data_IF_752114908759
#
_entry.id   IF_752114908759
#
_cell.length_a   1.000
_cell.length_b   1.000
_cell.length_c   1.000
_cell.angle_alpha   90.00
_cell.angle_beta   90.00
_cell.angle_gamma   90.00
#
_symmetry.space_group_name_H-M   'P 1'
#
loop_
_entity.id
_entity.type
_entity.pdbx_description
1 polymer ?
#
# COMPACT_ATOMS: atom_id res chain seq x y z
N UNK A 1 53.41 -37.66 -7.13
CA UNK A 1 54.51 -37.30 -6.37
C UNK A 1 54.52 -36.00 -6.52
N UNK A 2 54.48 -35.43 -5.00
CA UNK A 2 54.21 -33.51 -4.53
C UNK A 2 53.32 -33.02 -5.35
N UNK A 3 51.69 -32.63 -4.99
CA UNK A 3 51.93 -31.19 -3.13
C UNK A 3 52.50 -30.05 -3.79
N UNK A 4 51.27 -29.25 -4.08
CA UNK A 4 51.87 -28.04 -4.00
C UNK A 4 49.79 -27.68 -3.42
N UNK A 5 50.02 -27.09 -2.01
CA UNK A 5 49.10 -26.34 -1.70
C UNK A 5 49.22 -24.98 -1.72
N UNK A 6 48.46 -24.42 -2.22
CA UNK A 6 48.34 -22.70 -1.87
C UNK A 6 46.90 -22.09 -1.58
N UNK A 7 47.43 -21.85 -0.34
CA UNK A 7 46.07 -21.20 0.19
C UNK A 7 45.11 -19.69 0.03
N UNK A 8 44.48 -19.82 -0.51
CA UNK A 8 43.74 -18.68 -1.13
C UNK A 8 42.92 -18.31 -0.11
N UNK A 9 43.22 -17.49 1.16
CA UNK A 9 42.37 -16.63 1.73
C UNK A 9 42.41 -15.32 0.93
N UNK A 10 41.41 -15.12 0.48
CA UNK A 10 41.09 -13.75 -0.13
C UNK A 10 39.82 -13.09 0.82
N UNK A 11 39.95 -12.79 1.87
CA UNK A 11 39.05 -11.46 2.81
C UNK A 11 37.62 -11.54 1.88
N UNK A 12 36.99 -11.89 2.70
CA UNK A 12 35.62 -11.89 3.07
C UNK A 12 35.48 -9.80 2.92
N UNK A 13 35.26 -9.27 2.06
CA UNK A 13 35.02 -7.94 2.30
C UNK A 13 33.19 -7.81 3.12
N UNK A 14 34.07 -7.83 4.40
CA UNK A 14 32.08 -7.53 5.11
C UNK A 14 31.99 -6.07 5.28
N UNK A 15 31.73 -5.36 3.78
CA UNK A 15 30.99 -4.24 3.84
C UNK A 15 30.20 -3.89 4.93
N UNK A 16 30.09 -3.31 6.01
CA UNK A 16 29.52 -2.66 6.80
C UNK A 16 27.57 -1.77 6.34
N UNK A 17 27.31 -2.80 6.01
CA UNK A 17 25.44 -2.21 5.68
C UNK A 17 25.76 -1.41 6.57
N UNK A 18 25.88 0.12 6.34
CA UNK A 18 25.48 1.32 6.94
C UNK A 18 24.01 1.97 7.02
N UNK A 19 23.00 0.86 7.77
CA UNK A 19 21.78 1.60 8.16
C UNK A 19 22.05 3.08 8.23
N UNK A 20 21.51 3.68 7.73
CA UNK A 20 21.24 5.19 7.58
C UNK A 20 20.23 5.26 8.60
N UNK A 21 20.01 5.12 9.67
CA UNK A 21 19.00 5.90 10.57
C UNK A 21 19.11 7.32 10.80
N UNK A 22 18.20 7.47 9.64
CA UNK A 22 17.88 9.34 9.79
C UNK A 22 17.55 9.84 11.24
N UNK A 23 18.71 10.52 11.90
CA UNK A 23 18.54 10.92 13.61
C UNK A 23 16.84 12.14 13.07
N UNK A 24 16.03 11.84 13.97
CA UNK A 24 14.85 12.72 14.18
C UNK A 24 14.98 14.21 14.66
N UNK A 25 14.69 14.89 14.52
CA UNK A 25 15.06 16.37 15.03
C UNK A 25 14.44 16.21 16.59
N UNK A 26 14.84 16.77 17.65
CA UNK A 26 14.55 16.83 19.07
C UNK A 26 13.29 17.27 19.17
N UNK A 27 12.44 16.45 19.66
CA UNK A 27 11.02 16.30 20.09
C UNK A 27 9.94 15.29 18.83
N UNK A 28 10.49 15.18 17.42
CA UNK A 28 9.87 14.69 17.04
C UNK A 28 9.84 12.53 16.82
N UNK A 29 8.91 12.15 17.27
CA UNK A 29 8.50 10.79 16.95
C UNK A 29 8.80 10.61 15.80
N UNK A 30 8.90 8.71 15.63
CA UNK A 30 9.12 8.52 14.50
C UNK A 30 7.78 8.19 14.27
N UNK A 31 7.42 8.37 12.69
CA UNK A 31 5.98 8.37 12.18
C UNK A 31 5.38 6.96 13.16
N UNK A 32 4.32 7.03 13.10
CA UNK A 32 3.98 5.60 13.67
C UNK A 32 3.61 4.30 12.73
N UNK A 33 3.72 3.48 13.14
CA UNK A 33 3.62 2.12 12.67
C UNK A 33 2.46 1.64 11.99
N UNK A 34 1.61 1.23 10.65
CA UNK A 34 0.80 0.72 10.22
C UNK A 34 -0.16 0.20 11.52
N UNK A 35 -0.09 -0.62 12.35
CA UNK A 35 -0.57 -1.49 13.10
C UNK A 35 -1.28 -0.08 14.34
N UNK A 36 -0.11 0.72 14.63
CA UNK A 36 -0.36 1.69 15.94
C UNK A 36 -1.61 2.85 14.87
N UNK A 37 -1.44 2.81 13.72
CA UNK A 37 -2.42 4.26 13.29
C UNK A 37 -4.34 3.04 13.13
N UNK A 38 -3.67 2.21 12.73
CA UNK A 38 -5.26 1.07 12.69
C UNK A 38 -5.79 1.29 14.45
N UNK A 39 -4.86 0.66 15.20
CA UNK A 39 -5.06 1.00 16.82
C UNK A 39 -5.86 2.40 17.47
N UNK A 40 -4.99 3.33 17.08
CA UNK A 40 -5.41 4.50 17.30
C UNK A 40 -6.89 5.08 16.74
N UNK A 41 -6.83 4.89 15.86
CA UNK A 41 -8.21 5.26 14.97
C UNK A 41 -9.39 5.11 15.72
N UNK A 42 -9.62 4.15 16.64
CA UNK A 42 -10.67 3.30 17.26
C UNK A 42 -11.57 2.90 16.90
N UNK A 43 -12.52 2.98 17.30
CA UNK A 43 -13.59 1.60 17.20
C UNK A 43 -14.96 2.13 16.75
N UNK A 44 -16.13 1.38 16.48
CA UNK A 44 -17.58 1.79 16.17
C UNK A 44 -18.12 3.01 17.16
N UNK A 45 -17.57 2.65 18.32
CA UNK A 45 -18.09 3.68 19.42
C UNK A 45 -17.66 5.40 19.42
N UNK A 46 -16.60 5.28 18.74
CA UNK A 46 -15.95 6.55 18.57
C UNK A 46 -16.67 7.56 17.34
N UNK A 47 -17.53 6.38 16.24
CA UNK A 47 -17.43 7.02 15.32
C UNK A 47 -19.08 6.87 14.80
N UNK A 48 -20.24 7.95 15.16
CA UNK A 48 -21.65 7.25 15.27
C UNK A 48 -22.36 7.18 13.73
N UNK A 49 -22.61 6.15 13.46
CA UNK A 49 -23.23 5.18 11.80
C UNK A 49 -22.07 5.19 11.08
N UNK A 50 -20.59 5.36 11.50
CA UNK A 50 -19.98 5.38 10.69
C UNK A 50 -19.29 3.27 9.93
N UNK A 51 -19.16 3.26 8.75
CA UNK A 51 -19.08 1.97 8.36
C UNK A 51 -17.93 1.42 8.17
N UNK A 52 -16.85 2.47 7.70
CA UNK A 52 -15.74 2.66 7.79
C UNK A 52 -14.97 4.11 8.25
N UNK A 53 -13.70 4.30 8.40
CA UNK A 53 -12.84 5.37 8.52
C UNK A 53 -11.91 5.37 7.32
N UNK A 54 -11.29 6.70 7.12
CA UNK A 54 -10.05 6.74 6.58
C UNK A 54 -9.20 6.89 7.61
N UNK A 55 -7.99 5.98 7.61
CA UNK A 55 -7.05 6.25 8.72
C UNK A 55 -5.63 7.43 8.58
N UNK A 56 -6.02 7.46 7.13
CA UNK A 56 -4.46 7.61 6.41
C UNK A 56 -4.78 7.86 4.70
N UNK A 57 -4.77 9.15 4.01
CA UNK A 57 -4.42 9.02 2.46
C UNK A 57 -3.49 10.10 2.28
N UNK A 58 -2.56 9.70 1.76
CA UNK A 58 -1.23 10.52 1.31
C UNK A 58 -1.16 10.19 -0.12
N UNK A 59 -0.86 11.19 -1.10
CA UNK A 59 -0.72 11.61 -2.39
C UNK A 59 0.88 12.23 -2.49
N UNK A 60 1.68 11.38 -3.03
CA UNK A 60 3.17 12.50 -2.88
C UNK A 60 2.77 12.40 -4.96
N UNK A 61 3.04 13.61 -5.42
CA UNK A 61 3.26 14.07 -6.29
C UNK A 61 4.77 14.77 -6.76
N UNK A 62 5.32 14.08 -7.74
CA UNK A 62 6.24 14.75 -8.79
C UNK A 62 6.40 14.59 -9.94
N UNK A 63 6.37 15.89 -10.09
CA UNK A 63 6.33 16.44 -12.40
C UNK A 63 7.95 16.32 -12.47
N UNK A 64 8.30 15.65 -13.65
CA UNK A 64 9.71 15.83 -14.13
C UNK A 64 9.43 17.33 -14.93
N UNK A 65 11.17 16.96 -15.38
CA UNK A 65 11.08 18.35 -16.74
C UNK A 65 10.19 18.11 -17.66
N UNK A 66 9.80 17.09 -18.28
CA UNK A 66 9.01 17.21 -19.69
C UNK A 66 7.50 17.29 -18.98
N UNK A 67 7.42 17.64 -17.31
CA UNK A 67 5.83 18.17 -17.00
C UNK A 67 4.77 17.09 -16.93
N UNK A 68 5.38 15.64 -16.53
CA UNK A 68 4.65 14.63 -16.69
C UNK A 68 4.74 14.10 -15.00
N UNK A 69 3.51 13.86 -14.55
CA UNK A 69 3.13 13.54 -13.40
C UNK A 69 2.98 12.31 -12.68
N UNK A 70 4.36 12.18 -12.04
CA UNK A 70 4.26 10.70 -10.63
C UNK A 70 3.43 10.93 -9.48
N UNK A 71 2.64 9.76 -9.61
CA UNK A 71 1.82 9.94 -8.01
C UNK A 71 1.96 8.32 -7.50
N UNK A 72 2.42 8.73 -6.48
CA UNK A 72 2.46 7.48 -5.12
C UNK A 72 1.17 7.95 -4.31
N UNK A 73 0.40 6.62 -4.33
CA UNK A 73 -0.81 7.19 -3.71
C UNK A 73 -0.68 5.60 -2.17
N UNK A 74 -0.91 6.48 -1.06
CA UNK A 74 -1.12 5.45 0.30
C UNK A 74 -2.07 5.83 0.93
N UNK A 75 -3.22 4.65 0.80
CA UNK A 75 -4.53 4.88 1.52
C UNK A 75 -4.59 3.26 2.56
N UNK A 76 -4.52 3.92 3.97
CA UNK A 76 -4.96 3.03 4.93
C UNK A 76 -6.74 2.91 5.63
N UNK A 77 -7.83 2.55 5.67
CA UNK A 77 -8.65 2.11 5.91
C UNK A 77 -8.65 0.92 7.11
N UNK A 78 -9.93 1.77 7.75
CA UNK A 78 -10.12 0.70 8.83
C UNK A 78 -11.81 -0.06 8.93
N UNK A 79 -12.16 -0.93 8.95
CA UNK A 79 -13.68 -1.17 8.90
C UNK A 79 -14.04 -1.29 9.95
N UNK A 80 -15.26 -0.64 10.53
CA UNK A 80 -15.65 -0.62 11.66
C UNK A 80 -17.29 -1.16 12.26
N UNK A 81 -17.44 -1.91 11.16
CA UNK A 81 -19.00 -3.10 11.10
C UNK A 81 -18.85 -3.59 10.20
N UNK A 82 -20.02 -4.92 9.77
CA UNK A 82 -20.16 -5.37 9.09
C UNK A 82 -20.38 -4.92 7.33
N UNK A 83 -21.22 -3.55 7.60
CA UNK A 83 -21.24 -2.63 6.44
C UNK A 83 -19.67 -2.38 5.67
N UNK A 84 -19.01 -1.96 6.92
CA UNK A 84 -17.89 -1.54 6.37
C UNK A 84 -16.58 -2.50 5.87
N UNK A 85 -17.16 -3.54 6.18
CA UNK A 85 -16.46 -4.95 5.93
C UNK A 85 -16.58 -5.35 4.44
N UNK A 86 -18.04 -5.17 4.29
CA UNK A 86 -18.44 -5.33 2.22
C UNK A 86 -18.65 -4.02 1.66
N UNK A 87 -18.26 -2.99 2.15
CA UNK A 87 -18.13 -1.69 1.28
C UNK A 87 -16.87 -1.54 1.06
N UNK A 88 -15.74 -1.96 1.83
CA UNK A 88 -14.19 -2.31 1.43
C UNK A 88 -13.76 -3.42 0.66
N UNK A 89 -14.84 -4.63 0.92
CA UNK A 89 -14.12 -6.04 0.00
C UNK A 89 -13.78 -6.09 -1.39
N UNK A 90 -14.32 -4.74 -2.10
CA UNK A 90 -13.66 -4.35 -3.48
C UNK A 90 -13.37 -3.27 -3.49
N UNK A 91 -11.47 -3.34 -4.04
CA UNK A 91 -11.35 -1.86 -4.02
C UNK A 91 -11.08 -1.84 -5.75
N UNK A 92 -11.67 -0.85 -5.71
CA UNK A 92 -11.44 0.27 -7.45
C UNK A 92 -10.29 1.42 -7.70
N UNK A 93 -10.16 1.24 -8.65
CA UNK A 93 -9.23 2.58 -8.91
C UNK A 93 -9.81 2.48 -11.06
N UNK A 94 -10.02 3.81 -10.90
CA UNK A 94 -10.56 4.62 -12.41
C UNK A 94 -9.37 4.91 -13.16
N UNK A 95 -8.95 4.68 -13.65
CA UNK A 95 -8.04 5.28 -15.05
C UNK A 95 -8.49 5.39 -16.61
N UNK A 96 -7.60 6.77 -17.10
CA UNK A 96 -8.23 6.57 -18.58
C UNK A 96 -6.80 6.31 -19.24
N UNK A 97 -6.58 5.21 -20.61
CA UNK A 97 -5.49 4.35 -20.67
C UNK A 97 -4.86 5.27 -21.84
N UNK A 98 -5.28 6.27 -21.93
CA UNK A 98 -4.50 7.08 -23.10
C UNK A 98 -3.34 8.05 -22.52
N UNK A 99 -4.03 8.76 -21.26
CA UNK A 99 -3.30 9.74 -20.72
C UNK A 99 -2.38 9.25 -18.95
N UNK A 100 -2.81 7.87 -19.07
CA UNK A 100 -2.56 7.29 -17.24
C UNK A 100 -2.49 6.32 -17.54
N UNK A 101 -1.81 5.73 -16.43
CA UNK A 101 -2.08 4.23 -15.95
C UNK A 101 -2.10 4.02 -14.77
N UNK A 102 -2.91 2.43 -13.71
CA UNK A 102 -2.61 2.82 -12.60
C UNK A 102 -2.26 1.38 -11.82
N UNK A 103 -1.71 1.58 -11.24
CA UNK A 103 -1.15 -0.23 -10.44
C UNK A 103 -1.24 0.02 -8.76
N UNK A 104 -1.97 -1.32 -8.84
CA UNK A 104 -2.01 -1.40 -7.84
C UNK A 104 -0.41 -2.03 -6.82
N UNK A 105 0.59 -1.71 -6.46
CA UNK A 105 1.77 -1.76 -5.49
C UNK A 105 1.50 -2.44 -4.67
N UNK A 106 0.87 -2.63 -3.69
CA UNK A 106 0.91 -3.05 -2.42
C UNK A 106 -0.38 -2.97 -1.83
N UNK A 107 -0.73 -4.23 -1.35
CA UNK A 107 -2.37 -4.50 -0.57
C UNK A 107 -2.20 -5.40 0.32
N UNK A 108 -2.44 -4.86 2.03
CA UNK A 108 -2.60 -5.50 2.67
C UNK A 108 -4.11 -5.73 3.82
N UNK A 109 -4.17 -6.61 4.59
CA UNK A 109 -4.90 -6.62 5.43
C UNK A 109 -4.47 -6.83 6.83
N UNK A 110 -4.36 -5.68 7.57
CA UNK A 110 -3.64 -5.11 9.37
C UNK A 110 -5.13 -5.81 10.30
N UNK A 111 -4.54 -6.83 10.64
CA UNK A 111 -5.40 -7.54 11.51
C UNK A 111 -4.57 -7.77 12.81
N UNK A 112 -5.36 -7.15 13.84
CA UNK A 112 -4.40 -6.86 14.93
C UNK A 112 -2.80 -6.95 14.93
N UNK A 113 -1.86 -7.67 15.17
CA UNK A 113 -0.38 -7.27 14.64
C UNK A 113 -0.20 -8.13 13.82
N UNK A 114 -0.90 -8.13 12.96
CA UNK A 114 -0.53 -9.37 11.47
C UNK A 114 -0.64 -8.68 9.73
N UNK A 115 0.22 -8.21 9.25
CA UNK A 115 -0.24 -7.88 7.91
C UNK A 115 0.21 -8.87 7.10
N UNK A 116 -1.37 -9.16 6.71
CA UNK A 116 -1.73 -10.06 5.74
C UNK A 116 -1.57 -10.02 4.32
N UNK A 117 -0.65 -10.19 3.17
CA UNK A 117 -0.65 -9.35 2.21
C UNK A 117 -1.75 -10.32 1.01
N UNK A 118 -2.57 -9.45 0.17
CA UNK A 118 -3.26 -9.92 -0.95
C UNK A 118 -2.23 -9.69 -2.14
N UNK A 119 -2.17 -10.55 -2.62
CA UNK A 119 -1.60 -11.19 -4.31
C UNK A 119 -2.04 -9.37 -5.00
N UNK A 120 -1.62 -9.09 -6.00
CA UNK A 120 -1.99 -8.01 -6.44
C UNK A 120 -1.81 -8.66 -8.34
N UNK A 121 -1.68 -10.21 -8.33
CA UNK A 121 -1.60 -10.67 -9.47
C UNK A 121 -3.58 -10.95 -9.71
N UNK A 122 -3.94 -11.05 -8.35
CA UNK A 122 -6.11 -10.74 -8.65
C UNK A 122 -6.11 -9.73 -9.00
N UNK A 123 -5.76 -8.57 -9.29
CA UNK A 123 -6.69 -7.79 -9.79
C UNK A 123 -6.60 -7.79 -11.39
N UNK A 124 -8.07 -7.45 -11.08
CA UNK A 124 -8.85 -7.40 -12.62
C UNK A 124 -8.64 -6.09 -12.89
N UNK A 125 -8.67 -6.18 -14.48
CA UNK A 125 -8.40 -4.79 -15.26
C UNK A 125 -9.88 -4.83 -16.28
N UNK A 126 -11.08 -3.95 -16.17
CA UNK A 126 -12.57 -4.03 -16.65
C UNK A 126 -12.76 -2.72 -17.35
N UNK A 127 -13.55 -3.10 -18.30
CA UNK A 127 -13.89 -1.39 -18.66
C UNK A 127 -14.74 -1.21 -18.00
N UNK A 128 -14.95 0.66 -18.03
CA UNK A 128 -16.03 1.58 -17.06
C UNK A 128 -17.07 1.29 -17.29
N UNK A 129 -18.28 1.26 -16.54
CA UNK A 129 -19.67 1.56 -17.48
C UNK A 129 -19.73 2.30 -18.57
N UNK A 130 -19.23 3.91 -18.26
CA UNK A 130 -19.43 4.29 -19.34
C UNK A 130 -18.34 4.37 -20.70
N UNK A 131 -17.79 3.67 -20.33
CA UNK A 131 -16.20 3.71 -21.41
C UNK A 131 -16.32 3.92 -22.79
N UNK A 132 -17.95 4.00 -23.86
CA UNK A 132 -17.95 4.19 -24.79
C UNK A 132 -17.99 5.75 -24.88
N UNK A 133 -18.04 6.41 -24.13
CA UNK A 133 -18.15 7.66 -24.23
C UNK A 133 -17.21 8.70 -23.82
N UNK A 134 -16.04 7.84 -22.73
CA UNK A 134 -15.25 8.89 -21.68
C UNK A 134 -13.77 7.70 -22.40
N UNK A 135 -13.87 8.08 -23.73
CA UNK A 135 -12.68 7.12 -24.24
C UNK A 135 -11.91 6.16 -23.68
N UNK A 136 -12.42 5.09 -23.55
CA UNK A 136 -12.24 3.76 -23.31
C UNK A 136 -11.80 3.69 -21.74
N UNK A 137 -12.05 4.33 -20.90
CA UNK A 137 -12.11 4.25 -19.34
C UNK A 137 -11.99 3.28 -18.90
N UNK A 138 -11.18 2.70 -18.05
CA UNK A 138 -11.38 1.58 -17.39
C UNK A 138 -11.55 1.45 -15.73
N UNK A 139 -11.37 0.34 -15.51
CA UNK A 139 -11.17 0.30 -13.72
C UNK A 139 -10.53 -1.15 -13.65
N UNK A 140 -9.49 -0.65 -12.30
CA UNK A 140 -8.92 -2.20 -11.97
C UNK A 140 -9.63 -2.11 -11.21
N UNK A 141 -9.68 -3.27 -10.57
CA UNK A 141 -10.30 -3.99 -9.12
C UNK A 141 -10.07 -5.40 -8.71
N UNK A 142 -9.73 -5.28 -7.28
CA UNK A 142 -9.40 -5.91 -6.42
C UNK A 142 -10.11 -6.54 -4.84
N UNK A 143 -10.49 -8.05 -5.65
CA UNK A 143 -11.23 -8.55 -4.72
C UNK A 143 -10.51 -8.88 -3.27
N UNK A 144 -11.04 -8.33 -2.18
CA UNK A 144 -10.00 -8.89 -0.66
C UNK A 144 -10.56 -9.90 -0.01
N UNK A 145 -9.71 -11.00 0.31
CA UNK A 145 -10.38 -11.81 1.30
C UNK A 145 -11.67 -11.60 2.07
N UNK A 146 -12.05 -12.56 3.17
CA UNK A 146 -12.63 -12.25 4.21
C UNK A 146 -12.67 -11.08 5.42
N UNK A 147 -12.89 -9.97 5.12
CA UNK A 147 -12.50 -8.66 6.24
C UNK A 147 -13.26 -8.98 7.69
N UNK A 148 -12.55 -8.91 8.60
CA UNK A 148 -13.33 -8.65 10.01
C UNK A 148 -13.45 -7.23 10.57
N UNK A 149 -14.63 -7.30 11.08
CA UNK A 149 -14.24 -5.79 11.89
C UNK A 149 -13.22 -5.47 12.78
N UNK A 150 -12.62 -4.17 12.67
CA UNK A 150 -11.81 -3.44 13.00
C UNK A 150 -10.34 -4.05 11.95
N UNK A 151 -10.24 -4.78 10.85
CA UNK A 151 -9.49 -5.09 9.58
C UNK A 151 -9.13 -3.59 9.46
N UNK A 152 -7.95 -2.81 9.39
CA UNK A 152 -7.27 -2.40 8.45
C UNK A 152 -6.83 -2.96 6.89
N UNK A 153 -7.32 -2.01 6.30
CA UNK A 153 -7.29 -2.28 4.69
C UNK A 153 -6.29 -1.47 4.17
N UNK A 154 -4.76 -1.60 3.99
CA UNK A 154 -3.79 -1.06 3.60
C UNK A 154 -3.80 -1.19 1.79
N UNK A 155 -3.35 -0.11 1.32
CA UNK A 155 -3.26 0.02 -0.70
C UNK A 155 -2.26 1.11 -0.79
N UNK A 156 -1.33 0.69 -1.61
CA UNK A 156 -0.51 1.65 -2.28
C UNK A 156 -0.66 1.28 -3.91
N UNK A 157 -0.71 2.47 -4.23
CA UNK A 157 -0.81 2.22 -5.60
C UNK A 157 -0.25 3.68 -6.26
N UNK A 158 0.34 3.51 -7.77
CA UNK A 158 1.28 4.63 -8.85
C UNK A 158 0.22 4.65 -9.52
N UNK A 159 0.52 5.99 -10.30
CA UNK A 159 -0.34 6.65 -11.26
C UNK A 159 0.90 7.57 -12.00
#
# INVERSE_FOLDING_TARGET
MKRNVLLAVMLLLFFPVFLSGQELPPGENPPPEVFERVKKAGDAEKYENAPYVIVMDSSVNRVNEMGISYIDNYMLYKALTDEGCKQLAVISRGYEPLSSIIEFREVNIIRDTQKIPVSVDLVKDLPAPQAGIYWGDRIRVIQLPRLEINDGIEIVTFR
#
